data_IF_177628127233
#
_entry.id   IF_177628127233
#
_cell.length_a   1.000
_cell.length_b   1.000
_cell.length_c   1.000
_cell.angle_alpha   90.00
_cell.angle_beta   90.00
_cell.angle_gamma   90.00
#
_symmetry.space_group_name_H-M   'P 1'
#
loop_
_entity.id
_entity.type
_entity.pdbx_description
1 polymer ?
#
# COMPACT_ATOMS: atom_id res chain seq x y z
N UNK A 1 1.34 -4.53 -7.84
CA UNK A 1 0.89 -5.95 -7.01
C UNK A 1 -0.23 -6.84 -7.49
N UNK A 2 -0.09 -8.31 -7.59
CA UNK A 2 -1.21 -8.89 -7.91
C UNK A 2 -1.68 -9.58 -6.56
N UNK A 3 -2.85 -10.17 -6.84
CA UNK A 3 -3.31 -11.00 -5.81
C UNK A 3 -2.82 -12.17 -5.67
N UNK A 4 -2.12 -12.70 -5.28
CA UNK A 4 -1.70 -14.76 -4.84
C UNK A 4 -2.93 -15.37 -5.24
N UNK A 5 -4.52 -15.31 -4.83
CA UNK A 5 -5.36 -15.71 -4.50
C UNK A 5 -6.21 -15.51 -6.47
N UNK A 6 -6.34 -14.40 -6.42
CA UNK A 6 -7.02 -14.08 -7.79
C UNK A 6 -6.63 -13.96 -8.91
N UNK A 7 -5.37 -13.31 -9.04
CA UNK A 7 -4.61 -12.74 -9.84
C UNK A 7 -4.28 -11.54 -10.57
N UNK A 8 -5.70 -10.73 -9.68
CA UNK A 8 -5.86 -9.60 -10.18
C UNK A 8 -5.34 -8.18 -9.52
N UNK A 9 -5.03 -7.32 -10.11
CA UNK A 9 -4.64 -5.97 -9.46
C UNK A 9 -5.30 -5.96 -8.33
N UNK A 10 -4.16 -5.17 -7.13
CA UNK A 10 -4.40 -5.27 -5.59
C UNK A 10 -4.39 -3.33 -5.99
N UNK A 11 -5.59 -2.90 -4.88
CA UNK A 11 -5.64 -1.59 -5.34
C UNK A 11 -5.27 -1.37 -4.10
N UNK A 12 -3.41 -0.53 -4.21
CA UNK A 12 -2.86 -0.03 -2.64
C UNK A 12 -3.63 1.01 -2.33
N UNK A 13 -4.58 0.28 -1.11
CA UNK A 13 -5.38 1.15 0.07
C UNK A 13 -4.18 2.10 0.80
N UNK A 14 -4.55 3.67 0.78
CA UNK A 14 -3.97 4.81 1.35
C UNK A 14 -3.70 4.09 2.93
N UNK A 15 -2.60 3.60 3.51
CA UNK A 15 -2.29 3.28 4.55
C UNK A 15 -2.45 4.67 5.45
N UNK A 16 -2.88 4.45 6.58
CA UNK A 16 -3.04 5.27 8.02
C UNK A 16 -2.32 4.79 8.80
N UNK A 17 -1.26 4.98 8.90
CA UNK A 17 -0.28 4.36 10.65
C UNK A 17 -1.29 4.63 11.91
N UNK A 18 -1.36 3.45 12.23
CA UNK A 18 -2.04 3.51 13.56
C UNK A 18 -0.90 3.71 14.69
N UNK A 19 -1.37 4.36 15.94
CA UNK A 19 -0.56 3.98 17.19
C UNK A 19 0.33 3.00 17.64
N UNK A 20 1.33 2.25 17.26
CA UNK A 20 2.19 1.48 17.63
C UNK A 20 2.38 0.51 16.33
N UNK A 21 1.72 1.01 15.47
CA UNK A 21 2.40 0.18 14.30
C UNK A 21 3.99 0.57 13.39
N UNK A 22 4.45 -0.07 13.09
CA UNK A 22 5.82 0.46 12.35
C UNK A 22 5.21 0.99 10.98
N UNK A 23 5.87 2.47 10.67
CA UNK A 23 5.42 3.53 9.45
C UNK A 23 5.44 2.98 8.36
N UNK A 24 6.24 2.13 8.64
CA UNK A 24 6.18 1.03 7.36
C UNK A 24 5.55 0.06 6.95
N UNK A 25 5.05 0.16 8.04
CA UNK A 25 4.08 -1.16 7.15
C UNK A 25 3.15 -0.92 6.08
N UNK A 26 2.27 -1.24 5.18
CA UNK A 26 1.27 -0.88 3.95
C UNK A 26 0.08 -1.92 4.08
N UNK A 27 -0.81 -1.36 4.14
CA UNK A 27 -2.16 -2.31 3.90
C UNK A 27 -2.40 -2.33 2.27
N UNK A 28 -2.37 -3.40 2.20
CA UNK A 28 -2.75 -4.18 0.53
C UNK A 28 -4.16 -4.59 0.49
N UNK A 29 -5.47 -4.12 -0.31
CA UNK A 29 -6.53 -4.74 -0.57
C UNK A 29 -6.63 -4.85 -2.00
N UNK A 30 -6.99 -6.76 -1.98
CA UNK A 30 -7.85 -7.03 -3.48
C UNK A 30 -9.40 -7.07 -3.57
N UNK A 31 -9.55 -5.69 -4.51
CA UNK A 31 -11.35 -5.60 -4.46
C UNK A 31 -12.18 -6.51 -5.33
N UNK A 32 -11.08 -7.50 -5.89
CA UNK A 32 -11.84 -8.86 -6.43
C UNK A 32 -12.59 -9.62 -5.73
N UNK A 33 -11.26 -10.23 -5.02
CA UNK A 33 -11.58 -11.22 -3.68
C UNK A 33 -12.16 -10.98 -2.24
N UNK A 34 -11.85 -9.38 -1.94
CA UNK A 34 -11.79 -8.72 -0.63
C UNK A 34 -10.45 -9.22 0.46
N UNK A 35 -9.45 -9.89 -0.27
CA UNK A 35 -8.71 -10.22 1.09
C UNK A 35 -7.38 -9.33 0.93
N UNK A 36 -7.01 -9.03 2.10
CA UNK A 36 -6.25 -8.28 2.82
C UNK A 36 -4.86 -8.95 3.06
N UNK A 37 -3.88 -8.04 3.09
CA UNK A 37 -2.67 -8.72 3.50
C UNK A 37 -1.84 -7.09 3.32
N UNK A 38 -0.92 -7.38 4.34
CA UNK A 38 0.36 -6.61 5.09
C UNK A 38 1.77 -6.51 4.45
N UNK A 39 2.05 -5.99 4.20
CA UNK A 39 3.86 -5.82 4.06
C UNK A 39 4.50 -4.63 4.85
N UNK A 40 5.93 -4.60 4.44
CA UNK A 40 6.92 -3.77 4.92
C UNK A 40 6.97 -3.43 3.11
N UNK A 41 6.77 -1.91 3.47
CA UNK A 41 7.56 -0.97 2.04
C UNK A 41 9.18 -1.10 2.42
N UNK A 42 10.13 -1.08 1.64
CA UNK A 42 11.42 -0.39 1.97
C UNK A 42 11.35 1.01 1.75
N UNK A 43 12.59 1.32 2.37
CA UNK A 43 13.16 3.08 2.19
C UNK A 43 12.66 3.58 0.09
N UNK A 44 13.24 2.87 -0.28
CA UNK A 44 13.25 3.10 -1.69
C UNK A 44 11.63 3.30 -2.47
N UNK A 45 10.71 2.18 -1.95
CA UNK A 45 9.31 2.40 -1.82
C UNK A 45 8.76 3.87 -1.44
N UNK A 46 9.16 4.26 -0.29
CA UNK A 46 8.49 4.78 0.65
C UNK A 46 8.88 6.43 -0.40
N UNK A 47 10.20 6.64 -0.20
CA UNK A 47 10.70 7.66 -1.41
C UNK A 47 9.75 8.17 -2.78
N UNK A 48 9.49 7.08 -3.67
CA UNK A 48 8.58 7.15 -4.36
C UNK A 48 7.21 7.57 -4.38
N UNK A 49 6.67 6.79 -3.51
CA UNK A 49 5.19 6.93 -2.96
C UNK A 49 5.60 8.97 -2.56
N UNK A 50 5.96 9.59 -1.55
CA UNK A 50 5.94 10.44 -1.08
C UNK A 50 6.36 11.46 -1.87
N UNK A 51 6.70 11.31 -3.50
CA UNK A 51 6.94 12.46 -4.39
C UNK A 51 5.47 12.09 -5.29
N UNK A 52 5.36 11.09 -5.44
CA UNK A 52 3.94 11.29 -6.18
C UNK A 52 2.77 11.30 -6.10
N UNK A 53 2.44 11.54 -4.33
CA UNK A 53 1.62 11.68 -3.22
C UNK A 53 1.82 13.39 -3.10
N UNK A 54 3.04 13.89 -3.26
CA UNK A 54 3.22 15.75 -3.00
C UNK A 54 2.72 15.97 -4.73
N UNK A 55 2.87 15.10 -5.62
CA UNK A 55 2.59 16.18 -7.02
C UNK A 55 0.75 16.11 -7.32
N UNK A 56 -0.07 15.92 -6.31
CA UNK A 56 -1.68 16.20 -7.08
C UNK A 56 -1.95 17.46 -6.15
N UNK A 57 -1.58 18.29 -5.66
CA UNK A 57 -2.05 19.79 -5.55
C UNK A 57 -0.95 21.45 -5.69
N UNK A 58 -1.23 21.32 -7.22
CA UNK A 58 -1.10 22.87 -7.69
C UNK A 58 -2.04 22.90 -8.84
#
# INVERSE_FOLDING_TARGET
MKCPKCLCDLDKTTWRPRAGHDPRMRKLLCLNCDTEWYIIALPQTLAKEEREAGETGS
#
